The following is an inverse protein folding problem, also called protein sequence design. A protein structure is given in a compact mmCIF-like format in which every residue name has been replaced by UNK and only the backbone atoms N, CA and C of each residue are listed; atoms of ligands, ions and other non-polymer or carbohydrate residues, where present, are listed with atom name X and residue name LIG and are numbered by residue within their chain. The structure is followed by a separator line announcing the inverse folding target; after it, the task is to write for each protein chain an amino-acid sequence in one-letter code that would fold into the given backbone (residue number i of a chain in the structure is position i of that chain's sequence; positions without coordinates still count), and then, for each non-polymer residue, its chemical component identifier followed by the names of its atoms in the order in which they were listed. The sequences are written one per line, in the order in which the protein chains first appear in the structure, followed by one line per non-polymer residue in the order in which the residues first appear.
data_IF_025165830500
#
_entry.id   IF_025165830500
#
_cell.length_a   1.000
_cell.length_b   1.000
_cell.length_c   1.000
_cell.angle_alpha   90.00
_cell.angle_beta   90.00
_cell.angle_gamma   90.00
#
_symmetry.space_group_name_H-M   'P 1'
#
loop_
_entity.id
_entity.type
_entity.pdbx_description
1 polymer ?
#
# COMPACT_ATOMS: atom_id res chain seq x y z
N UNK A 1 -7.71 0.78 -18.21
CA UNK A 1 -6.72 0.19 -16.94
C UNK A 1 -5.70 0.86 -17.03
N UNK A 2 -5.03 1.22 -15.90
CA UNK A 2 -3.79 1.81 -16.17
C UNK A 2 -3.14 0.56 -15.19
N UNK A 3 -2.30 0.02 -16.29
CA UNK A 3 -0.55 -0.59 -15.92
C UNK A 3 -0.21 0.17 -15.00
N UNK A 4 -0.35 0.10 -13.86
CA UNK A 4 1.24 0.99 -13.09
C UNK A 4 2.17 -0.63 -13.05
N UNK A 5 2.81 -0.40 -14.01
CA UNK A 5 4.72 -1.02 -13.79
C UNK A 5 5.51 -0.28 -12.55
N UNK A 6 5.32 -0.69 -11.33
CA UNK A 6 5.63 -0.24 -10.46
C UNK A 6 6.99 -0.89 -10.76
N UNK A 7 8.00 -0.43 -11.28
CA UNK A 7 9.18 -0.92 -11.87
C UNK A 7 9.83 -1.38 -10.17
N UNK A 8 9.91 -2.85 -9.71
CA UNK A 8 10.46 -3.60 -8.88
C UNK A 8 12.15 -3.56 -9.61
N UNK A 9 12.64 -1.99 -9.22
CA UNK A 9 14.10 -2.11 -8.87
C UNK A 9 14.59 -3.01 -8.33
N UNK A 10 14.90 -4.23 -8.37
CA UNK A 10 15.84 -4.99 -7.84
C UNK A 10 16.99 -4.38 -7.37
N UNK A 11 17.43 -4.60 -5.74
CA UNK A 11 18.81 -4.33 -4.71
C UNK A 11 18.79 -5.01 -3.58
N UNK A 12 18.78 -6.22 -3.69
CA UNK A 12 19.74 -6.73 -2.11
C UNK A 12 20.56 -6.50 -2.54
N UNK A 13 21.83 -6.59 -1.13
CA UNK A 13 21.50 -6.65 0.21
C UNK A 13 22.09 -6.10 1.24
N UNK A 14 22.10 -6.07 2.71
CA UNK A 14 23.21 -5.87 4.01
C UNK A 14 23.47 -4.11 4.25
N UNK A 15 22.52 -3.11 3.96
CA UNK A 15 22.47 -2.06 4.86
C UNK A 15 21.09 -2.00 5.94
N UNK A 16 21.36 -1.12 6.63
CA UNK A 16 19.89 -0.68 6.90
C UNK A 16 19.25 0.43 6.03
N UNK A 17 18.67 -0.26 5.01
CA UNK A 17 17.57 0.81 4.16
C UNK A 17 16.47 1.31 5.19
N UNK A 18 17.37 3.01 5.52
CA UNK A 18 16.57 3.82 6.54
C UNK A 18 15.33 4.84 5.59
N UNK A 19 14.44 4.22 5.23
CA UNK A 19 13.13 4.18 4.67
C UNK A 19 12.12 4.60 5.94
N UNK A 20 11.85 5.62 5.65
CA UNK A 20 10.81 5.96 7.11
C UNK A 20 9.50 6.33 6.64
N UNK A 21 8.76 5.29 7.83
CA UNK A 21 7.35 5.85 7.02
C UNK A 21 6.96 6.84 7.69
N UNK A 22 6.15 8.07 6.36
CA UNK A 22 5.94 9.01 6.70
C UNK A 22 4.11 9.68 7.03
N UNK A 23 3.43 8.96 6.38
CA UNK A 23 1.92 8.89 6.23
C UNK A 23 1.39 8.14 5.62
N UNK A 24 -0.13 7.27 6.17
CA UNK A 24 -0.53 6.69 5.14
C UNK A 24 -2.21 7.56 4.94
N UNK A 25 -2.10 7.11 3.82
CA UNK A 25 -3.74 8.19 3.26
C UNK A 25 -4.28 6.47 2.65
N UNK A 26 -5.85 6.40 2.69
CA UNK A 26 -6.66 5.53 2.51
C UNK A 26 -8.19 6.35 1.97
N UNK A 27 -8.41 5.74 0.76
CA UNK A 27 -10.27 5.96 0.30
C UNK A 27 -10.60 4.89 0.12
N UNK A 28 -11.96 4.59 0.15
CA UNK A 28 -12.57 3.68 -0.36
C UNK A 28 -13.60 4.00 -1.63
N UNK A 29 -13.33 3.40 -2.62
CA UNK A 29 -14.15 3.77 -4.04
C UNK A 29 -14.90 2.49 -4.57
N UNK A 30 -15.11 2.84 -5.50
CA UNK A 30 -16.06 1.35 -6.59
C UNK A 30 -15.34 1.80 -8.16
N UNK A 31 -14.22 0.65 -8.35
CA UNK A 31 -13.10 0.65 -9.46
C UNK A 31 -14.28 -0.22 -10.47
N UNK A 32 -13.95 0.27 -11.63
CA UNK A 32 -14.33 -0.23 -13.18
C UNK A 32 -13.24 -1.31 -13.81
N UNK A 33 -14.05 -2.38 -13.50
CA UNK A 33 -12.59 -3.42 -14.48
C UNK A 33 -13.22 -2.96 -15.47
N UNK A 34 -11.95 -2.78 -17.03
CA UNK A 34 -12.13 -2.85 -18.19
C UNK A 34 -11.80 -3.67 -19.16
N UNK A 35 -12.99 -4.81 -19.20
CA UNK A 35 -12.66 -5.74 -20.97
C UNK A 35 -13.84 -5.36 -21.51
N UNK A 36 -14.93 -6.09 -20.50
CA UNK A 36 -16.47 -5.81 -21.08
C UNK A 36 -17.58 -5.47 -19.44
N UNK A 37 -18.44 -4.17 -19.58
CA UNK A 37 -18.85 -3.92 -18.56
C UNK A 37 -19.57 -4.74 -17.76
N UNK A 38 -19.52 -5.67 -16.52
CA UNK A 38 -21.19 -6.30 -16.36
C UNK A 38 -20.44 -7.08 -14.87
N UNK A 39 -19.99 -5.88 -14.02
CA UNK A 39 -19.92 -5.93 -12.63
C UNK A 39 -19.22 -4.55 -12.57
N UNK A 40 -21.01 -3.11 -12.11
CA UNK A 40 -20.50 -1.97 -11.09
C UNK A 40 -21.04 -2.45 -9.76
N UNK A 41 -19.73 -3.28 -9.15
CA UNK A 41 -19.95 -3.59 -7.77
C UNK A 41 -18.73 -3.82 -6.39
N UNK A 42 -17.94 -3.33 -7.15
CA UNK A 42 -16.40 -4.42 -5.71
C UNK A 42 -15.82 -3.01 -5.20
N UNK A 43 -16.57 -2.67 -3.95
CA UNK A 43 -15.43 -1.87 -3.43
C UNK A 43 -14.14 -2.26 -3.71
N UNK A 44 -13.17 -1.19 -3.28
CA UNK A 44 -11.69 -1.32 -3.15
C UNK A 44 -11.40 -0.03 -2.23
N UNK A 45 -10.37 -0.45 -1.61
CA UNK A 45 -9.74 0.68 -0.85
C UNK A 45 -8.33 0.88 -1.48
N UNK A 46 -8.06 1.97 -2.06
CA UNK A 46 -6.74 2.69 -2.51
C UNK A 46 -5.74 2.84 -1.26
N UNK A 47 -4.90 2.47 -0.76
CA UNK A 47 -4.06 3.15 0.23
C UNK A 47 -2.85 3.61 -0.72
N UNK A 48 -2.81 4.62 0.05
CA UNK A 48 -1.43 5.74 -0.77
C UNK A 48 -0.02 5.69 0.30
N UNK A 49 0.59 5.42 1.03
CA UNK A 49 2.15 5.23 1.43
C UNK A 49 2.68 6.51 1.74
N UNK A 50 2.88 7.22 2.11
CA UNK A 50 4.54 8.31 1.93
C UNK A 50 5.29 7.71 2.62
N UNK A 51 6.63 7.83 2.27
CA UNK A 51 7.94 7.26 2.40
C UNK A 51 9.15 8.22 2.19
N UNK A 52 9.81 8.15 3.19
CA UNK A 52 11.26 8.96 2.79
C UNK A 52 12.16 8.13 2.67
N UNK A 53 13.21 8.36 1.97
CA UNK A 53 14.23 7.35 1.97
C UNK A 53 15.52 8.07 2.83
N UNK A 54 16.65 7.33 2.61
CA UNK A 54 17.89 7.45 3.35
C UNK A 54 18.02 9.10 3.09
N UNK A 55 17.76 10.02 1.84
CA UNK A 55 18.16 11.18 1.55
C UNK A 55 17.40 12.25 2.04
N UNK A 56 16.40 11.38 2.21
CA UNK A 56 14.90 12.43 3.06
C UNK A 56 14.01 12.63 1.73
N UNK A 57 14.27 12.30 0.36
CA UNK A 57 13.32 12.05 -0.93
C UNK A 57 11.82 11.42 -0.66
N UNK A 58 11.17 11.99 -0.46
CA UNK A 58 9.73 11.68 -0.41
C UNK A 58 9.01 10.92 -1.64
N UNK A 59 8.49 9.79 -1.30
CA UNK A 59 8.15 9.22 -2.54
C UNK A 59 6.78 8.66 -2.15
N UNK A 60 5.48 8.44 -2.97
CA UNK A 60 4.40 8.15 -2.53
C UNK A 60 4.26 6.50 -3.49
N UNK A 61 3.74 5.91 -2.50
CA UNK A 61 3.57 4.46 -3.00
C UNK A 61 2.22 4.17 -2.90
N UNK A 62 1.44 3.77 -4.29
CA UNK A 62 -0.04 3.34 -4.18
C UNK A 62 -0.38 1.94 -4.25
N UNK A 63 -1.27 1.87 -3.71
CA UNK A 63 -1.70 0.20 -3.95
C UNK A 63 -3.65 -0.16 -4.08
N UNK A 64 -4.26 -0.68 -4.70
CA UNK A 64 -5.46 -1.24 -4.69
C UNK A 64 -6.20 -2.23 -3.61
N UNK A 65 -6.89 -2.95 -2.92
CA UNK A 65 -6.91 -4.16 -2.28
C UNK A 65 -8.81 -4.62 -1.92
N UNK A 66 -8.69 -5.37 -2.36
CA UNK A 66 -10.53 -5.50 -2.06
C UNK A 66 -11.08 -5.31 -0.61
N UNK A 67 -12.17 -5.13 -0.42
CA UNK A 67 -12.57 -4.85 1.19
C UNK A 67 -12.08 -6.03 2.04
N UNK A 68 -11.78 -7.10 1.47
CA UNK A 68 -11.89 -8.12 2.59
C UNK A 68 -10.06 -8.31 2.96
N UNK A 69 -9.08 -8.12 2.00
CA UNK A 69 -8.25 -7.53 1.64
C UNK A 69 -7.57 -6.70 2.78
N UNK A 70 -8.20 -5.72 2.86
CA UNK A 70 -8.26 -4.28 3.52
C UNK A 70 -8.44 -5.20 4.88
N UNK A 71 -9.59 -5.25 5.30
CA UNK A 71 -9.25 -5.87 6.60
C UNK A 71 -8.37 -7.07 7.28
N UNK A 72 -8.13 -7.90 6.25
CA UNK A 72 -6.62 -8.98 6.53
C UNK A 72 -5.48 -7.96 7.06
N UNK A 73 -5.33 -7.05 5.99
CA UNK A 73 -4.11 -5.42 6.25
C UNK A 73 -4.40 -5.37 7.68
N UNK A 74 -5.59 -4.74 7.71
CA UNK A 74 -5.77 -3.85 8.60
C UNK A 74 -5.43 -4.59 10.22
N UNK A 75 -5.95 -6.33 10.23
CA UNK A 75 -5.29 -7.44 11.35
C UNK A 75 -4.13 -7.31 11.43
N UNK A 76 -3.52 -7.38 10.42
CA UNK A 76 -1.75 -7.45 10.50
C UNK A 76 -0.92 -6.25 10.97
N UNK A 77 -2.09 -5.39 10.79
CA UNK A 77 -1.05 -3.99 10.85
C UNK A 77 -1.25 -3.52 12.36
N UNK A 78 -2.35 -4.40 13.22
CA UNK A 78 -2.51 -4.48 14.75
C UNK A 78 -1.53 -5.23 15.28
N UNK A 79 -1.09 -6.25 14.78
CA UNK A 79 -0.37 -7.03 14.96
C UNK A 79 1.42 -7.03 15.27
N UNK A 80 1.61 -6.19 14.70
CA UNK A 80 2.61 -5.35 14.01
C UNK A 80 2.61 -4.18 15.10
N UNK A 81 1.78 -3.74 15.54
CA UNK A 81 1.98 -2.18 16.21
C UNK A 81 2.08 -3.21 17.77
N UNK A 82 0.96 -3.97 18.13
CA UNK A 82 1.37 -4.46 19.25
C UNK A 82 2.97 -5.05 19.83
N UNK A 83 3.53 -5.63 18.41
CA UNK A 83 5.03 -6.01 19.02
C UNK A 83 5.96 -4.63 19.22
N UNK A 84 5.83 -3.77 18.61
CA UNK A 84 6.28 -2.22 18.70
C UNK A 84 6.15 -1.45 20.46
N UNK A 85 4.66 -2.02 20.57
CA UNK A 85 4.44 -1.70 21.80
C UNK A 85 5.04 -2.11 23.39
N UNK A 86 5.45 -3.24 23.13
CA UNK A 86 5.87 -4.05 23.70
C UNK A 86 7.22 -3.79 24.40
N UNK A 87 7.84 -2.77 24.27
CA UNK A 87 9.50 -2.39 24.38
C UNK A 87 9.67 -1.15 25.97
#
# INVERSE_FOLDING_TARGET
MVVLYSDIGSECPILPIKTSFVDIKWKLGVAMSSDTCRSLKYPYVTVTLKVADASGQITNKCFEMTVPQFKNFFRQFKEMAAVLETV
#
